data_IF_091395140970
#
_entry.id   IF_091395140970
#
_cell.length_a   1.000
_cell.length_b   1.000
_cell.length_c   1.000
_cell.angle_alpha   90.00
_cell.angle_beta   90.00
_cell.angle_gamma   90.00
#
_symmetry.space_group_name_H-M   'P 1'
#
loop_
_entity.id
_entity.type
_entity.pdbx_description
1 polymer ?
#
# COMPACT_ATOMS: atom_id res chain seq x y z
N UNK A 1 1.54 -20.16 -3.39
CA UNK A 1 0.86 -18.80 -3.01
C UNK A 1 -0.49 -18.28 -4.12
N UNK A 2 -1.68 -18.63 -3.70
CA UNK A 2 -2.33 -18.25 -4.27
C UNK A 2 -2.82 -17.35 -4.71
N UNK A 3 -3.94 -17.73 -5.87
CA UNK A 3 -3.92 -16.15 -6.80
C UNK A 3 -4.62 -15.06 -6.11
N UNK A 4 -5.53 -15.25 -4.86
CA UNK A 4 -5.96 -14.19 -3.88
C UNK A 4 -4.93 -13.31 -3.27
N UNK A 5 -3.98 -14.25 -2.72
CA UNK A 5 -2.83 -13.78 -2.05
C UNK A 5 -1.88 -12.39 -2.66
N UNK A 6 -1.27 -13.24 -3.98
CA UNK A 6 -0.43 -12.95 -4.77
C UNK A 6 -1.30 -11.30 -5.68
N UNK A 7 -2.64 -11.40 -5.60
CA UNK A 7 -3.25 -9.87 -6.15
C UNK A 7 -3.26 -8.92 -5.30
N UNK A 8 -3.80 -9.83 -4.02
CA UNK A 8 -3.52 -9.27 -3.27
C UNK A 8 -2.03 -8.26 -2.63
N UNK A 9 -0.78 -8.99 -2.71
CA UNK A 9 -0.19 -8.44 -2.46
C UNK A 9 0.52 -7.43 -3.01
N UNK A 10 0.43 -7.56 -4.85
CA UNK A 10 0.38 -7.03 -5.72
C UNK A 10 -0.65 -5.53 -5.53
N UNK A 11 -1.86 -5.59 -5.41
CA UNK A 11 -2.45 -4.04 -4.93
C UNK A 11 -2.00 -3.62 -4.09
N UNK A 12 -1.45 -3.86 -3.09
CA UNK A 12 -0.66 -3.34 -1.83
C UNK A 12 0.08 -2.77 -1.93
N UNK A 13 0.97 -3.64 -2.94
CA UNK A 13 2.01 -2.63 -3.02
C UNK A 13 2.25 -1.28 -4.26
N UNK A 14 1.30 -2.25 -5.14
CA UNK A 14 0.76 -0.32 -5.44
C UNK A 14 0.44 0.42 -5.12
N UNK A 15 -1.11 0.33 -4.55
CA UNK A 15 -1.27 1.30 -3.35
C UNK A 15 -0.38 2.31 -2.59
N UNK A 16 0.88 1.35 -2.30
CA UNK A 16 1.91 1.64 -0.96
C UNK A 16 2.70 2.80 -2.06
N UNK A 17 2.88 2.33 -2.83
CA UNK A 17 3.73 2.98 -4.19
C UNK A 17 3.46 4.40 -4.24
N UNK A 18 1.74 3.75 -4.76
CA UNK A 18 1.40 5.04 -5.39
C UNK A 18 1.40 6.58 -4.46
N UNK A 19 0.72 6.20 -2.72
CA UNK A 19 0.32 6.94 -1.92
C UNK A 19 1.86 7.49 -1.39
N UNK A 20 2.85 6.80 -1.36
CA UNK A 20 4.25 7.42 -0.95
C UNK A 20 4.73 8.41 -2.55
N UNK A 21 4.24 8.22 -3.40
CA UNK A 21 4.98 8.83 -4.45
C UNK A 21 4.21 9.90 -4.41
N UNK A 22 2.54 10.10 -4.33
CA UNK A 22 1.56 11.14 -4.09
C UNK A 22 2.01 12.08 -2.55
N UNK A 23 2.52 11.47 -1.48
CA UNK A 23 2.98 12.35 -0.66
C UNK A 23 4.11 12.69 -0.96
N UNK A 24 5.16 12.35 -1.25
CA UNK A 24 6.44 12.91 -2.16
C UNK A 24 6.10 14.63 -3.10
N UNK A 25 5.38 14.18 -3.86
CA UNK A 25 4.58 15.25 -4.72
C UNK A 25 3.89 16.69 -4.02
N UNK A 26 3.21 16.29 -3.06
CA UNK A 26 2.28 16.74 -1.69
C UNK A 26 3.43 17.62 -1.20
N UNK A 27 4.47 17.13 -0.82
CA UNK A 27 5.17 17.95 -0.22
C UNK A 27 6.25 18.97 -0.72
N UNK A 28 6.71 17.84 -2.14
CA UNK A 28 7.30 19.07 -3.04
C UNK A 28 6.82 20.34 -3.63
N UNK A 29 5.46 20.08 -3.54
CA UNK A 29 4.78 21.19 -5.10
C UNK A 29 3.58 22.47 -3.43
N UNK A 30 4.22 21.72 -2.07
CA UNK A 30 3.50 22.74 -0.70
C UNK A 30 1.95 22.41 -0.99
N UNK A 31 1.25 21.14 -1.47
CA UNK A 31 -0.04 20.84 -1.79
C UNK A 31 -0.73 20.53 -0.68
N UNK A 32 -0.98 21.04 0.46
CA UNK A 32 -1.60 20.51 2.08
C UNK A 32 -2.52 19.32 1.81
N UNK A 33 -3.63 20.07 0.56
CA UNK A 33 -4.62 18.99 1.07
C UNK A 33 -4.88 17.69 0.44
N UNK A 34 -3.44 17.57 -0.56
CA UNK A 34 -3.06 16.10 -1.04
C UNK A 34 -2.22 15.21 0.00
N UNK A 35 -1.83 15.98 0.90
CA UNK A 35 -1.09 15.18 2.03
C UNK A 35 -1.87 14.31 2.75
N UNK A 36 -2.34 14.37 3.43
CA UNK A 36 -3.57 13.32 3.97
C UNK A 36 -4.46 12.12 3.02
N UNK A 37 -4.77 12.47 2.07
CA UNK A 37 -5.56 11.49 1.13
C UNK A 37 -4.30 10.66 0.57
N UNK A 38 -2.98 11.19 0.35
CA UNK A 38 -2.01 10.40 0.04
C UNK A 38 -1.18 9.64 1.29
N UNK A 39 -0.97 9.64 2.03
CA UNK A 39 -1.01 9.00 3.51
C UNK A 39 -1.62 7.94 3.67
N UNK A 40 -3.40 8.18 3.66
CA UNK A 40 -3.89 7.33 3.83
C UNK A 40 -3.75 6.15 2.79
N UNK A 41 -3.29 6.56 1.51
CA UNK A 41 -3.34 5.64 0.55
C UNK A 41 -1.95 4.59 1.01
N UNK A 42 -1.09 5.17 0.77
CA UNK A 42 0.17 4.67 1.43
C UNK A 42 -0.18 3.44 2.45
N UNK A 43 -0.55 3.78 3.70
CA UNK A 43 -1.09 3.42 4.75
C UNK A 43 -1.98 1.88 4.53
N UNK A 44 -2.76 2.13 4.13
CA UNK A 44 -3.74 1.22 3.03
C UNK A 44 -3.08 -0.06 2.07
N UNK A 45 -2.24 0.87 1.38
CA UNK A 45 -1.38 -0.40 0.61
C UNK A 45 -1.00 -1.08 1.52
N UNK A 46 -0.09 -0.42 2.84
CA UNK A 46 0.91 -1.13 3.78
C UNK A 46 0.06 -2.17 4.76
N UNK A 47 -0.85 -1.62 4.80
CA UNK A 47 -1.62 -3.13 5.92
C UNK A 47 -2.25 -4.31 4.66
N UNK A 48 -2.74 -3.93 3.41
CA UNK A 48 -2.86 -4.72 2.44
C UNK A 48 -1.95 -5.71 2.13
N UNK A 49 -0.53 -5.54 2.70
CA UNK A 49 0.84 -6.39 2.03
C UNK A 49 0.85 -6.53 3.20
N UNK A 50 0.70 -6.05 4.28
CA UNK A 50 1.07 -7.04 5.32
C UNK A 50 0.05 -8.16 5.26
N UNK A 51 -0.87 -8.32 5.42
CA UNK A 51 -2.19 -8.85 5.65
C UNK A 51 -2.26 -10.10 4.71
N UNK A 52 -1.38 -9.65 2.87
CA UNK A 52 -0.98 -10.74 2.35
C UNK A 52 0.14 -11.65 2.35
N UNK A 53 0.92 -10.90 3.47
CA UNK A 53 2.39 -11.43 4.14
C UNK A 53 1.78 -12.29 4.96
N UNK A 54 1.16 -12.02 5.92
CA UNK A 54 0.45 -12.86 7.05
C UNK A 54 -0.11 -14.33 6.80
N UNK A 55 -1.05 -13.97 5.48
CA UNK A 55 -2.12 -15.37 4.87
C UNK A 55 -0.83 -15.96 4.28
N UNK A 56 -0.02 -15.45 3.70
CA UNK A 56 0.94 -16.46 2.85
C UNK A 56 2.38 -17.10 4.08
N UNK A 57 2.22 -16.40 4.95
CA UNK A 57 3.08 -17.94 6.08
C UNK A 57 2.11 -18.27 6.77
N UNK A 58 1.07 -18.26 6.96
CA UNK A 58 -0.11 -19.06 7.76
C UNK A 58 -0.30 -20.53 7.02
N UNK A 59 -0.83 -19.62 5.42
CA UNK A 59 -1.09 -20.87 4.50
C UNK A 59 0.11 -22.10 4.14
N UNK A 60 1.67 -21.93 4.86
CA UNK A 60 2.83 -23.02 5.13
C UNK A 60 2.83 -23.96 6.22
N UNK A 61 2.17 -23.81 7.38
CA UNK A 61 2.06 -24.49 8.11
C UNK A 61 0.77 -25.67 7.87
#
# INVERSE_FOLDING_TARGET
MDRTTRTLFLIGSVLAIVGMGAQLIALLAEIRWLLLPATVLWISGGVVVLVASGRYIAGRR
#
